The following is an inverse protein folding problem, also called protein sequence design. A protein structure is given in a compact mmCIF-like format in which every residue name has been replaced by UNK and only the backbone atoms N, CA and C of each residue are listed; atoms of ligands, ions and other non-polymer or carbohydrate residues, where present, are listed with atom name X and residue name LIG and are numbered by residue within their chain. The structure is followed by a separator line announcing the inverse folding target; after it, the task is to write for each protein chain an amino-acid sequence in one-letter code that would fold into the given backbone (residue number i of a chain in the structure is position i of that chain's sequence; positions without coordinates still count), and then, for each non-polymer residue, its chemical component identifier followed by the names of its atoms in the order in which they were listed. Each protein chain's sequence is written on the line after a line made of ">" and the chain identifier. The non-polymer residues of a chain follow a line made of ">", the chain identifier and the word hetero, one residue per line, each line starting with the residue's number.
data_IF_336081570355
#
_entry.id   IF_336081570355
#
_cell.length_a   1.000
_cell.length_b   1.000
_cell.length_c   1.000
_cell.angle_alpha   90.00
_cell.angle_beta   90.00
_cell.angle_gamma   90.00
#
_symmetry.space_group_name_H-M   'P 1'
#
loop_
_entity.id
_entity.type
_entity.pdbx_description
1 polymer ?
#
# COMPACT_ATOMS: atom_id res chain seq x y z
N UNK A 1 -16.88 -5.75 14.56
CA UNK A 1 -18.16 -5.61 13.96
C UNK A 1 -17.78 -5.16 12.22
N UNK A 2 -17.45 -3.71 12.00
CA UNK A 2 -16.86 -3.50 10.62
C UNK A 2 -16.05 -4.47 9.50
N UNK A 3 -15.24 -5.40 10.15
CA UNK A 3 -14.11 -6.03 9.62
C UNK A 3 -14.85 -7.31 9.00
N UNK A 4 -15.99 -7.97 10.52
CA UNK A 4 -16.88 -9.11 9.48
C UNK A 4 -18.14 -8.59 8.23
N UNK A 5 -18.21 -7.29 8.57
CA UNK A 5 -19.13 -6.54 7.56
C UNK A 5 -18.15 -6.66 6.30
N UNK A 6 -17.13 -6.39 5.91
CA UNK A 6 -16.36 -6.24 4.91
C UNK A 6 -16.27 -7.42 4.02
N UNK A 7 -15.63 -8.99 5.08
CA UNK A 7 -15.53 -9.73 5.17
C UNK A 7 -16.91 -10.30 4.15
N UNK A 8 -18.33 -10.26 5.24
CA UNK A 8 -19.49 -10.54 4.61
C UNK A 8 -19.91 -10.31 3.03
N UNK A 9 -19.08 -8.78 3.06
CA UNK A 9 -19.34 -8.08 1.20
C UNK A 9 -18.90 -8.56 0.26
N UNK A 10 -17.71 -8.83 0.83
CA UNK A 10 -16.62 -9.14 -0.28
C UNK A 10 -17.11 -11.07 -0.85
N UNK A 11 -17.69 -11.71 0.13
CA UNK A 11 -17.35 -13.13 0.51
C UNK A 11 -18.97 -13.32 -0.54
N UNK A 12 -19.98 -12.23 -0.55
CA UNK A 12 -20.77 -12.26 -1.11
C UNK A 12 -21.10 -11.32 -2.63
N UNK A 13 -20.17 -10.85 -2.50
CA UNK A 13 -20.40 -10.35 -4.03
C UNK A 13 -19.47 -11.65 -4.84
N UNK A 14 -18.67 -12.19 -4.36
CA UNK A 14 -18.18 -13.18 -4.84
C UNK A 14 -18.66 -14.82 -5.64
N UNK A 15 -19.71 -14.96 -4.28
CA UNK A 15 -20.82 -15.82 -4.28
C UNK A 15 -21.71 -15.17 -5.69
N UNK A 16 -22.08 -13.98 -5.73
CA UNK A 16 -23.24 -13.69 -7.17
C UNK A 16 -22.26 -13.57 -8.12
N UNK A 17 -21.20 -13.30 -8.11
CA UNK A 17 -20.17 -13.23 -9.68
C UNK A 17 -20.25 -15.00 -9.59
N UNK A 18 -19.92 -15.65 -9.37
CA UNK A 18 -19.82 -17.08 -9.54
C UNK A 18 -21.60 -18.02 -10.07
N UNK A 19 -22.13 -17.49 -8.73
CA UNK A 19 -23.87 -17.44 -9.05
C UNK A 19 -24.40 -17.15 -10.93
N UNK A 20 -24.12 -15.96 -11.49
CA UNK A 20 -24.00 -14.95 -12.65
C UNK A 20 -23.14 -16.02 -13.74
N UNK A 21 -22.18 -16.24 -13.81
CA UNK A 21 -21.82 -16.60 -14.66
C UNK A 21 -21.94 -18.23 -14.86
N UNK A 22 -22.03 -18.78 -13.74
CA UNK A 22 -22.46 -20.45 -14.02
C UNK A 22 -24.19 -20.29 -14.71
N UNK A 23 -25.16 -19.37 -14.42
CA UNK A 23 -26.36 -19.38 -15.21
C UNK A 23 -26.31 -18.44 -16.65
N UNK A 24 -25.23 -17.69 -16.77
CA UNK A 24 -25.16 -17.07 -18.24
C UNK A 24 -24.44 -18.70 -19.05
N UNK A 25 -23.57 -19.52 -18.41
CA UNK A 25 -23.20 -20.40 -19.00
C UNK A 25 -24.01 -21.44 -19.29
N UNK A 26 -25.01 -21.71 -18.56
CA UNK A 26 -25.75 -22.62 -18.32
C UNK A 26 -26.88 -22.09 -19.44
N UNK A 27 -27.32 -20.70 -20.30
CA UNK A 27 -28.21 -20.22 -20.88
C UNK A 27 -27.37 -20.77 -22.35
N UNK A 28 -26.56 -20.28 -22.27
CA UNK A 28 -25.60 -20.19 -23.45
C UNK A 28 -25.74 -21.62 -24.35
N UNK A 29 -25.27 -22.50 -23.09
CA UNK A 29 -25.49 -24.15 -23.25
C UNK A 29 -27.18 -24.72 -23.80
N UNK A 30 -27.86 -24.35 -23.20
CA UNK A 30 -29.37 -24.53 -23.71
C UNK A 30 -29.59 -23.93 -24.95
N UNK A 31 -29.07 -22.69 -25.63
CA UNK A 31 -29.98 -22.07 -26.76
C UNK A 31 -28.50 -22.80 -27.94
N UNK A 32 -27.58 -23.10 -27.24
CA UNK A 32 -26.20 -23.60 -28.83
C UNK A 32 -25.80 -22.84 -29.19
N UNK A 33 -25.56 -21.60 -27.96
CA UNK A 33 -24.28 -20.51 -28.50
C UNK A 33 -23.14 -20.66 -28.15
N UNK A 34 -22.97 -21.72 -27.03
CA UNK A 34 -21.72 -22.20 -27.36
C UNK A 34 -21.36 -23.07 -28.38
N UNK A 35 -19.70 -22.40 -29.24
CA UNK A 35 -19.28 -23.04 -30.56
C UNK A 35 -18.42 -24.31 -29.76
N UNK A 36 -18.63 -25.55 -30.26
CA UNK A 36 -17.88 -26.48 -29.85
C UNK A 36 -16.45 -26.11 -30.27
N UNK A 37 -15.77 -26.06 -28.80
CA UNK A 37 -14.23 -26.15 -28.92
C UNK A 37 -13.64 -27.03 -29.47
N UNK A 38 -13.29 -27.07 -30.51
CA UNK A 38 -12.56 -27.94 -31.12
C UNK A 38 -11.60 -27.41 -30.70
N UNK A 39 -10.45 -27.95 -30.16
CA UNK A 39 -9.28 -27.70 -29.36
C UNK A 39 -8.52 -27.95 -30.77
N UNK A 40 -8.52 -26.90 -31.39
CA UNK A 40 -8.13 -25.62 -32.47
C UNK A 40 -6.62 -25.10 -31.78
N UNK A 41 -5.62 -25.95 -31.60
CA UNK A 41 -4.34 -25.32 -31.27
C UNK A 41 -3.66 -24.71 -32.58
N UNK A 42 -3.89 -23.45 -32.35
CA UNK A 42 -3.35 -22.54 -33.54
C UNK A 42 -1.81 -22.27 -33.74
N UNK A 43 -0.56 -23.04 -34.04
CA UNK A 43 0.63 -22.35 -34.11
C UNK A 43 0.92 -21.61 -35.31
N UNK A 44 1.31 -20.86 -34.70
CA UNK A 44 1.90 -19.19 -35.79
C UNK A 44 3.34 -19.63 -35.98
N UNK A 45 4.10 -20.27 -36.81
CA UNK A 45 5.79 -20.10 -36.73
C UNK A 45 6.69 -19.25 -37.01
N UNK A 46 5.63 -18.12 -37.73
CA UNK A 46 6.16 -17.16 -37.91
C UNK A 46 6.29 -15.90 -37.20
N UNK A 47 5.49 -16.25 -36.45
CA UNK A 47 4.88 -15.26 -35.09
C UNK A 47 6.06 -16.04 -33.77
N UNK A 48 6.71 -17.20 -34.34
CA UNK A 48 7.28 -17.93 -33.06
C UNK A 48 8.81 -17.41 -33.30
N UNK A 49 9.30 -17.55 -34.92
CA UNK A 49 10.72 -16.63 -35.29
C UNK A 49 10.73 -15.45 -35.00
N UNK A 50 9.97 -14.68 -35.06
CA UNK A 50 9.83 -13.58 -34.91
C UNK A 50 10.86 -12.70 -34.31
N UNK A 51 11.72 -12.12 -34.05
CA UNK A 51 13.34 -11.42 -33.52
C UNK A 51 12.80 -10.51 -32.91
N UNK A 52 12.33 -9.75 -33.64
CA UNK A 52 11.95 -8.38 -32.48
C UNK A 52 10.79 -8.27 -31.47
N UNK A 53 11.79 -8.43 -30.29
CA UNK A 53 11.47 -7.83 -29.35
C UNK A 53 10.84 -5.94 -29.10
N UNK A 54 9.72 -5.40 -29.54
CA UNK A 54 9.86 -3.79 -28.98
C UNK A 54 9.34 -3.29 -27.75
N UNK A 55 9.70 -4.35 -26.79
CA UNK A 55 9.06 -3.78 -25.62
C UNK A 55 10.67 -2.54 -24.78
N UNK A 56 10.15 -2.01 -23.66
CA UNK A 56 11.53 -0.97 -23.38
C UNK A 56 12.50 -1.99 -22.64
N UNK A 57 13.85 -1.81 -22.67
CA UNK A 57 15.19 -1.92 -22.05
C UNK A 57 14.23 -2.14 -20.80
N UNK A 58 14.77 -3.50 -19.70
CA UNK A 58 14.82 -3.90 -18.50
C UNK A 58 15.65 -2.80 -17.92
N UNK A 59 16.83 -2.37 -18.26
CA UNK A 59 18.06 -1.67 -17.82
C UNK A 59 17.38 -0.44 -16.88
N UNK A 60 16.37 0.07 -17.49
CA UNK A 60 15.61 1.40 -16.76
C UNK A 60 15.34 1.01 -15.24
N UNK A 61 14.75 -0.10 -15.39
CA UNK A 61 14.36 -0.62 -13.97
C UNK A 61 15.34 -0.37 -12.48
N UNK A 62 16.86 -1.17 -13.44
CA UNK A 62 17.89 -0.79 -12.59
C UNK A 62 18.53 0.68 -12.27
N UNK A 63 18.44 1.00 -13.15
CA UNK A 63 18.72 2.33 -12.83
C UNK A 63 17.61 3.03 -12.07
N UNK A 64 16.52 3.09 -11.58
CA UNK A 64 15.66 3.25 -10.59
C UNK A 64 16.02 3.02 -9.47
N UNK A 65 16.03 1.42 -9.18
CA UNK A 65 16.09 1.06 -8.19
C UNK A 65 17.77 1.16 -7.51
N UNK A 66 18.63 1.43 -8.23
CA UNK A 66 20.08 1.89 -7.87
C UNK A 66 19.80 3.36 -7.14
N UNK A 67 19.28 4.41 -8.40
CA UNK A 67 18.82 5.66 -7.13
C UNK A 67 18.28 5.77 -6.22
N UNK A 68 17.10 4.48 -6.14
CA UNK A 68 16.71 4.66 -4.75
C UNK A 68 17.35 4.26 -3.51
N UNK A 69 18.36 3.26 -3.82
CA UNK A 69 19.00 3.30 -2.87
C UNK A 69 20.23 4.13 -2.73
N UNK A 70 20.61 4.58 -3.54
CA UNK A 70 21.74 5.79 -3.68
C UNK A 70 21.14 7.04 -2.88
N UNK A 71 20.23 7.23 -2.98
CA UNK A 71 19.51 8.31 -2.30
C UNK A 71 19.30 8.19 -1.03
N UNK A 72 19.16 7.04 -0.55
CA UNK A 72 18.36 6.10 0.81
C UNK A 72 19.89 6.53 1.65
N UNK A 73 21.34 5.99 1.35
CA UNK A 73 22.52 6.25 1.80
C UNK A 73 22.83 7.42 2.86
N UNK A 74 22.77 8.63 2.36
CA UNK A 74 22.71 10.23 3.11
C UNK A 74 21.88 9.75 4.74
N UNK A 75 20.83 9.56 4.31
CA UNK A 75 19.74 8.98 5.19
C UNK A 75 20.35 8.53 6.40
N UNK A 76 20.88 7.13 5.82
CA UNK A 76 21.62 6.17 6.66
C UNK A 76 22.94 6.75 7.65
N UNK A 77 23.46 7.80 6.85
CA UNK A 77 25.07 7.91 7.38
C UNK A 77 24.50 9.69 8.34
N UNK A 78 23.78 10.21 8.30
CA UNK A 78 23.67 11.64 8.60
C UNK A 78 22.33 12.05 9.82
N UNK A 79 21.10 10.45 9.50
CA UNK A 79 20.03 10.84 10.45
C UNK A 79 19.77 9.62 10.63
N UNK A 80 20.61 8.38 10.81
CA UNK A 80 20.55 7.40 11.91
C UNK A 80 20.16 7.33 12.97
N UNK A 81 20.67 8.27 13.85
CA UNK A 81 20.17 8.68 15.10
C UNK A 81 18.80 9.53 15.16
N UNK A 82 17.89 9.71 14.16
CA UNK A 82 16.53 10.48 14.18
C UNK A 82 15.72 9.73 14.72
N UNK A 83 14.76 10.04 15.71
CA UNK A 83 13.61 9.53 16.37
C UNK A 83 12.82 9.26 15.02
N UNK A 84 12.48 9.73 14.16
CA UNK A 84 12.11 9.43 12.68
C UNK A 84 12.96 8.43 11.67
N UNK A 85 13.73 8.03 12.04
CA UNK A 85 14.75 7.44 11.10
C UNK A 85 14.11 6.10 10.72
N UNK A 86 13.27 5.35 11.35
CA UNK A 86 12.60 3.94 11.24
C UNK A 86 11.35 4.27 10.13
N UNK A 87 10.42 5.62 10.37
CA UNK A 87 9.29 5.93 9.25
C UNK A 87 10.08 6.29 8.39
N UNK A 88 11.16 6.64 8.09
CA UNK A 88 11.63 6.84 6.66
C UNK A 88 12.08 5.52 6.04
N UNK A 89 12.68 4.94 7.00
CA UNK A 89 13.08 3.72 6.48
C UNK A 89 12.02 2.28 5.91
N UNK A 90 10.72 3.02 6.22
CA UNK A 90 9.59 2.70 5.65
C UNK A 90 9.02 2.90 4.25
N UNK A 91 9.09 4.33 3.61
CA UNK A 91 9.20 4.42 2.69
C UNK A 91 10.13 4.22 1.89
N UNK A 92 11.65 3.90 2.47
CA UNK A 92 12.54 3.13 0.97
C UNK A 92 12.38 1.64 1.02
N UNK A 93 11.81 1.30 1.88
CA UNK A 93 11.12 -0.26 1.77
C UNK A 93 10.20 -0.23 0.98
N UNK A 94 9.14 0.03 1.24
CA UNK A 94 7.83 0.35 0.06
C UNK A 94 8.43 1.10 -1.36
N UNK A 95 9.08 1.71 -1.42
CA UNK A 95 9.44 2.58 -2.59
C UNK A 95 10.36 1.25 -3.76
N UNK A 96 11.71 0.62 -2.20
CA UNK A 96 12.45 -0.89 -3.32
C UNK A 96 10.98 -1.75 -3.58
N UNK A 97 10.37 -2.34 -2.84
CA UNK A 97 9.65 -3.44 -2.96
C UNK A 97 8.77 -2.91 -4.12
N UNK A 98 8.17 -1.99 -4.37
CA UNK A 98 7.63 -1.62 -5.87
C UNK A 98 8.11 -1.72 -6.63
N UNK A 99 9.62 -0.59 -6.54
CA UNK A 99 10.39 -0.73 -8.05
C UNK A 99 10.97 -2.20 -8.17
N UNK A 100 11.15 -3.23 -7.33
CA UNK A 100 11.52 -4.75 -7.87
C UNK A 100 10.04 -5.52 -8.47
N UNK A 101 9.43 -5.19 -7.96
CA UNK A 101 7.73 -6.04 -8.08
C UNK A 101 7.53 -5.24 -9.60
N UNK A 102 7.86 -4.21 -9.74
CA UNK A 102 7.52 -3.64 -11.37
C UNK A 102 8.68 -4.13 -12.23
N UNK A 103 9.94 -4.23 -12.08
CA UNK A 103 10.62 -5.09 -12.77
C UNK A 103 10.33 -6.87 -13.04
N UNK A 104 9.99 -6.92 -12.09
CA UNK A 104 9.39 -8.37 -12.29
C UNK A 104 8.53 -8.52 -13.26
N UNK A 105 6.77 -7.23 -12.80
CA UNK A 105 5.83 -7.53 -13.78
C UNK A 105 6.75 -7.56 -15.41
N UNK A 106 7.71 -6.25 -15.36
CA UNK A 106 8.24 -6.52 -16.99
C UNK A 106 9.10 -7.37 -17.31
N UNK A 107 9.54 -8.15 -16.54
CA UNK A 107 9.87 -9.65 -16.99
C UNK A 107 8.91 -10.23 -17.54
N UNK A 108 7.96 -10.60 -16.37
CA UNK A 108 6.94 -11.18 -17.29
C UNK A 108 6.10 -11.14 -18.31
N UNK A 109 5.88 -9.68 -18.68
CA UNK A 109 5.03 -9.16 -20.24
C UNK A 109 6.11 -9.26 -21.10
N UNK A 110 7.68 -9.28 -20.90
CA UNK A 110 8.41 -9.65 -22.02
C UNK A 110 8.28 -11.10 -22.02
N UNK A 111 8.58 -12.16 -21.17
CA UNK A 111 8.58 -13.68 -21.29
C UNK A 111 6.97 -14.37 -21.49
N UNK A 112 6.37 -13.53 -21.65
CA UNK A 112 4.70 -14.27 -22.07
C UNK A 112 5.23 -14.39 -23.27
N UNK A 113 4.06 -15.70 -23.60
CA UNK A 113 3.78 -16.27 -24.68
C UNK A 113 3.20 -15.47 -25.38
N UNK A 114 3.63 -15.52 -26.81
CA UNK A 114 2.51 -14.95 -28.24
C UNK A 114 1.37 -15.76 -28.63
N UNK A 115 0.62 -14.45 -28.14
CA UNK A 115 -0.86 -14.88 -28.24
C UNK A 115 -1.16 -14.44 -29.98
N UNK A 116 -1.83 -15.79 -30.69
CA UNK A 116 -2.58 -15.91 -31.34
C UNK A 116 -3.85 -15.17 -32.08
N UNK A 117 -4.13 -13.78 -32.90
CA UNK A 117 -5.37 -13.75 -32.65
C UNK A 117 -5.95 -13.76 -33.95
N UNK A 118 -5.30 -14.21 -35.41
CA UNK A 118 -5.74 -13.98 -36.58
C UNK A 118 -4.66 -15.09 -37.62
N UNK A 119 -5.43 -15.60 -38.52
CA UNK A 119 -4.61 -16.45 -39.53
C UNK A 119 -3.44 -15.84 -39.88
N UNK A 120 -3.73 -14.59 -40.15
CA UNK A 120 -2.41 -13.55 -40.37
C UNK A 120 -1.71 -13.24 -39.70
N UNK A 121 -0.18 -13.53 -39.80
CA UNK A 121 0.89 -13.71 -38.94
C UNK A 121 1.75 -12.60 -38.57
N UNK A 122 1.24 -11.26 -39.70
CA UNK A 122 1.86 -9.74 -39.35
C UNK A 122 0.75 -9.11 -38.14
N UNK A 123 -0.78 -9.79 -38.47
CA UNK A 123 -1.49 -8.79 -37.02
C UNK A 123 -0.89 -9.71 -36.21
N UNK A 124 -0.52 -10.76 -35.63
CA UNK A 124 -0.24 -11.35 -34.58
C UNK A 124 1.19 -11.09 -34.28
N UNK A 125 1.89 -10.35 -34.93
CA UNK A 125 3.30 -10.03 -34.74
C UNK A 125 2.85 -8.58 -34.27
N UNK A 126 2.28 -7.79 -34.87
CA UNK A 126 1.77 -6.53 -34.70
C UNK A 126 1.14 -6.75 -33.31
N UNK A 127 -0.27 -6.99 -33.08
CA UNK A 127 -0.65 -6.73 -31.50
C UNK A 127 0.35 -7.43 -30.69
N UNK A 128 1.31 -8.56 -30.63
CA UNK A 128 1.76 -8.54 -29.69
C UNK A 128 3.15 -7.82 -29.02
N UNK A 129 3.51 -7.29 -30.19
CA UNK A 129 4.34 -5.38 -30.41
C UNK A 129 3.45 -4.69 -29.72
N UNK A 130 2.75 -4.24 -30.23
CA UNK A 130 1.84 -2.86 -29.08
C UNK A 130 1.97 -3.19 -27.81
N UNK A 131 1.37 -4.59 -27.65
CA UNK A 131 1.24 -4.80 -25.91
C UNK A 131 2.23 -4.97 -25.45
N UNK A 132 3.45 -5.61 -25.78
CA UNK A 132 4.86 -5.63 -25.01
C UNK A 132 5.15 -3.96 -24.89
N UNK A 133 5.03 -3.23 -25.60
CA UNK A 133 5.68 -1.60 -26.25
C UNK A 133 5.11 -0.85 -25.15
N UNK A 134 4.04 -0.69 -25.38
CA UNK A 134 3.38 -0.12 -24.29
C UNK A 134 2.79 -0.09 -22.82
N UNK A 135 2.91 -1.42 -22.28
CA UNK A 135 2.94 -1.79 -20.98
C UNK A 135 4.26 -1.88 -20.40
N UNK A 136 5.05 -2.46 -21.40
CA UNK A 136 6.70 -2.16 -20.96
C UNK A 136 6.98 -0.53 -20.43
N UNK A 137 6.38 0.23 -21.13
CA UNK A 137 6.58 1.73 -20.91
C UNK A 137 5.87 2.23 -19.61
N UNK A 138 4.60 1.57 -19.55
CA UNK A 138 3.88 2.26 -18.58
C UNK A 138 4.61 1.66 -16.96
N UNK A 139 4.68 0.90 -17.10
CA UNK A 139 5.93 -0.14 -16.16
C UNK A 139 7.17 0.91 -15.89
N UNK A 140 7.70 1.26 -16.73
CA UNK A 140 9.07 1.99 -16.47
C UNK A 140 8.81 3.47 -15.95
N UNK A 141 7.95 4.38 -16.58
CA UNK A 141 7.43 5.44 -16.24
C UNK A 141 6.44 5.67 -14.57
N UNK A 142 5.98 4.31 -14.50
CA UNK A 142 5.65 4.06 -13.29
C UNK A 142 6.91 3.77 -11.87
N UNK A 143 8.00 3.61 -12.40
CA UNK A 143 8.89 3.24 -11.88
C UNK A 143 10.07 4.51 -11.49
N UNK A 144 9.85 5.00 -13.00
CA UNK A 144 9.99 6.79 -12.68
C UNK A 144 9.44 7.44 -11.59
N UNK A 145 8.40 7.41 -11.37
CA UNK A 145 7.29 8.31 -10.52
C UNK A 145 7.87 7.97 -9.21
N UNK A 146 7.64 6.44 -8.89
CA UNK A 146 7.99 6.18 -7.57
C UNK A 146 9.33 6.56 -6.92
N UNK A 147 10.47 6.48 -7.86
CA UNK A 147 11.82 7.23 -7.54
C UNK A 147 11.73 8.87 -7.58
N UNK A 148 11.31 9.36 -8.48
CA UNK A 148 10.76 10.76 -8.19
C UNK A 148 10.12 11.34 -6.74
N UNK A 149 9.04 10.29 -6.29
CA UNK A 149 8.11 10.28 -4.79
C UNK A 149 8.96 10.21 -3.93
N UNK A 150 10.30 9.59 -3.82
CA UNK A 150 11.01 8.84 -2.94
C UNK A 150 12.40 10.06 -2.68
N UNK A 151 12.22 10.28 -3.56
CA UNK A 151 13.41 11.26 -3.81
C UNK A 151 13.03 13.09 -3.17
N UNK A 152 11.56 13.14 -3.66
CA UNK A 152 11.00 14.38 -2.48
C UNK A 152 11.36 14.16 -1.33
N UNK A 153 10.29 12.97 -0.78
CA UNK A 153 10.66 12.42 0.88
C UNK A 153 11.71 12.58 0.99
N UNK A 154 13.00 11.99 0.80
CA UNK A 154 14.68 11.98 1.11
C UNK A 154 15.07 13.57 1.49
N UNK A 155 14.40 14.03 0.37
CA UNK A 155 15.19 15.70 0.64
C UNK A 155 14.41 16.33 1.33
N UNK A 156 12.66 16.63 1.70
CA UNK A 156 12.22 17.10 3.12
C UNK A 156 12.79 16.63 4.07
N UNK A 157 12.62 15.09 3.95
CA UNK A 157 13.60 14.64 5.28
C UNK A 157 14.93 14.95 6.24
N UNK A 158 15.80 15.03 4.69
CA UNK A 158 17.25 15.57 4.66
C UNK A 158 17.01 17.11 5.48
N UNK A 159 16.43 17.94 4.78
CA UNK A 159 16.24 19.18 5.28
C UNK A 159 16.11 19.37 6.10
N UNK A 160 14.60 19.30 7.07
CA UNK A 160 13.92 19.41 8.07
C UNK A 160 14.27 18.39 9.26
N UNK A 161 14.64 16.93 8.91
CA UNK A 161 14.38 15.94 9.72
C UNK A 161 13.35 15.61 10.32
N UNK A 162 12.20 16.41 9.50
CA UNK A 162 10.65 15.54 10.23
C UNK A 162 10.03 16.05 8.54
N UNK A 163 9.16 14.70 8.60
CA UNK A 163 8.17 14.58 7.38
C UNK A 163 6.63 15.02 8.02
N UNK A 164 6.13 16.35 7.31
CA UNK A 164 4.70 16.47 7.87
C UNK A 164 3.85 16.20 6.88
N UNK A 165 2.33 16.19 6.97
CA UNK A 165 1.15 15.83 6.40
C UNK A 165 1.46 15.97 5.17
N UNK A 166 1.47 16.84 4.91
CA UNK A 166 1.57 17.88 3.68
C UNK A 166 2.76 17.06 2.58
N UNK A 167 3.86 16.56 3.22
CA UNK A 167 4.99 15.89 2.62
C UNK A 167 4.76 14.52 1.98
N UNK A 168 3.73 13.51 2.65
CA UNK A 168 3.04 12.12 2.50
C UNK A 168 1.98 12.64 1.52
N UNK A 169 1.37 13.49 1.56
CA UNK A 169 0.33 14.19 0.80
C UNK A 169 0.88 14.09 -0.69
N UNK A 170 2.31 14.95 -1.15
CA UNK A 170 2.91 14.66 -2.23
C UNK A 170 3.31 14.11 -2.71
N UNK A 171 4.26 12.76 -1.69
CA UNK A 171 4.72 11.95 -2.09
C UNK A 171 3.42 10.84 -3.00
N UNK A 172 2.25 10.95 -2.33
CA UNK A 172 0.98 9.70 -2.56
C UNK A 172 0.68 10.20 -3.76
N UNK A 173 0.68 11.89 -3.75
CA UNK A 173 0.04 12.44 -5.42
C UNK A 173 1.08 12.14 -6.64
N UNK A 174 2.25 12.17 -6.47
CA UNK A 174 3.41 11.97 -7.72
C UNK A 174 3.47 10.45 -7.63
N UNK A 175 3.22 9.73 -6.77
CA UNK A 175 3.35 8.32 -7.06
C UNK A 175 1.80 7.20 -7.90
N UNK A 176 0.77 8.15 -7.59
CA UNK A 176 -0.91 8.13 -7.82
C UNK A 176 -0.58 8.26 -9.77
N UNK A 177 -0.05 9.50 -9.73
CA UNK A 177 0.16 9.87 -11.14
C UNK A 177 0.85 9.03 -11.97
N UNK A 178 2.17 8.44 -11.25
CA UNK A 178 2.61 7.29 -12.05
C UNK A 178 1.94 5.91 -12.01
N UNK A 179 0.87 5.33 -11.19
CA UNK A 179 -0.24 4.59 -11.37
C UNK A 179 -0.53 5.03 -12.22
N UNK A 180 -1.78 6.26 -12.69
CA UNK A 180 -2.76 6.39 -13.76
C UNK A 180 -2.46 6.53 -15.08
N UNK A 181 -0.42 6.69 -15.13
CA UNK A 181 -0.17 6.64 -17.05
C UNK A 181 0.17 5.32 -16.63
N UNK A 182 0.64 4.44 -15.77
CA UNK A 182 0.61 3.23 -16.27
C UNK A 182 -0.60 2.72 -16.64
N UNK A 183 -1.70 2.72 -16.01
CA UNK A 183 -2.75 2.05 -15.78
C UNK A 183 -3.26 2.52 -17.54
N UNK A 184 -3.19 3.93 -17.68
CA UNK A 184 -3.33 4.43 -19.59
C UNK A 184 -2.64 3.72 -20.26
N UNK A 185 -1.85 3.33 -20.13
CA UNK A 185 -0.29 2.21 -20.98
C UNK A 185 -1.18 1.30 -21.33
N UNK A 186 -2.23 0.64 -20.59
CA UNK A 186 -3.08 -0.84 -20.70
C UNK A 186 -3.75 -0.55 -21.41
N UNK A 187 -4.71 0.36 -21.51
CA UNK A 187 -6.02 0.99 -22.48
C UNK A 187 -5.34 1.92 -23.67
N UNK A 188 -4.54 2.43 -23.69
CA UNK A 188 -3.62 2.52 -24.96
C UNK A 188 -3.45 1.34 -25.70
N UNK A 189 -2.70 0.34 -25.03
CA UNK A 189 -2.15 -1.18 -26.12
C UNK A 189 -3.78 -1.69 -26.49
N UNK A 190 -4.72 -1.44 -25.70
CA UNK A 190 -5.87 -2.21 -25.78
C UNK A 190 -6.42 -1.69 -27.43
N UNK A 191 -6.69 -0.13 -26.80
CA UNK A 191 -7.25 0.24 -27.92
C UNK A 191 -6.23 0.25 -29.50
N UNK A 192 -5.15 0.45 -29.28
CA UNK A 192 -4.64 0.05 -30.59
C UNK A 192 -4.41 -1.46 -31.34
N UNK A 193 -4.61 -2.36 -30.48
CA UNK A 193 -4.83 -3.88 -30.52
C UNK A 193 -6.19 -4.07 -31.45
N UNK A 194 -7.14 -2.93 -30.89
CA UNK A 194 -8.17 -3.41 -31.04
C UNK A 194 -8.44 -3.16 -32.99
N UNK A 195 -8.24 -1.47 -33.10
CA UNK A 195 -7.96 -0.84 -33.93
C UNK A 195 -7.34 -2.00 -35.37
N UNK A 196 -6.28 -2.63 -34.97
CA UNK A 196 -5.41 -3.55 -35.66
C UNK A 196 -6.28 -4.71 -36.02
N UNK A 197 -7.31 -5.35 -35.22
CA UNK A 197 -7.81 -6.30 -35.35
C UNK A 197 -9.23 -6.22 -36.31
N UNK A 198 -9.60 -5.03 -35.95
CA UNK A 198 -11.01 -4.57 -36.71
C UNK A 198 -10.15 -4.48 -38.09
N UNK A 199 -9.30 -4.09 -38.20
CA UNK A 199 -9.06 -4.00 -39.47
C UNK A 199 -8.36 -5.77 -40.40
N UNK A 200 -8.76 -6.63 -39.59
CA UNK A 200 -8.53 -7.92 -40.21
C UNK A 200 -9.63 -8.85 -40.64
N UNK A 201 -9.13 -9.49 -41.82
CA UNK A 201 -10.48 -10.08 -42.82
C UNK A 201 -10.16 -11.56 -41.94
N UNK A 202 -9.60 -12.00 -41.16
CA UNK A 202 -9.58 -13.41 -40.95
C UNK A 202 -9.05 -13.75 -38.99
N UNK A 203 -9.83 -12.76 -38.29
CA UNK A 203 -10.08 -12.62 -36.74
C UNK A 203 -10.30 -13.98 -36.39
N UNK A 204 -9.33 -14.83 -35.42
CA UNK A 204 -9.93 -16.04 -34.30
C UNK A 204 -9.99 -15.99 -33.65
N UNK A 205 -11.48 -16.55 -33.24
CA UNK A 205 -11.94 -16.69 -32.03
C UNK A 205 -11.90 -17.89 -31.19
N UNK A 206 -12.16 -18.19 -30.50
CA UNK A 206 -11.68 -19.47 -29.44
C UNK A 206 -12.55 -18.76 -28.23
N UNK A 207 -13.34 -19.81 -28.60
CA UNK A 207 -14.58 -20.29 -27.39
C UNK A 207 -14.11 -20.96 -26.15
N UNK A 208 -14.03 -20.05 -25.28
CA UNK A 208 -13.16 -20.30 -23.66
C UNK A 208 -14.17 -20.69 -22.51
N UNK A 209 -15.73 -20.58 -22.83
CA UNK A 209 -16.21 -20.38 -21.84
C UNK A 209 -16.27 -21.16 -20.99
N UNK A 210 -15.88 -22.70 -21.37
CA UNK A 210 -16.50 -23.85 -20.50
C UNK A 210 -15.25 -23.92 -19.02
N UNK A 211 -14.34 -22.99 -19.68
CA UNK A 211 -13.04 -23.08 -18.62
C UNK A 211 -13.35 -21.64 -17.81
N UNK A 212 -14.42 -20.61 -18.13
CA UNK A 212 -14.46 -19.82 -17.36
C UNK A 212 -16.53 -19.79 -16.21
N UNK A 213 -16.25 -20.87 -16.58
CA UNK A 213 -17.84 -21.06 -16.36
C UNK A 213 -18.53 -20.78 -14.58
N UNK A 214 -18.03 -20.58 -13.85
CA UNK A 214 -17.56 -19.95 -12.47
C UNK A 214 -16.99 -18.65 -12.19
N UNK A 215 -16.51 -17.74 -13.41
CA UNK A 215 -16.42 -16.53 -12.91
C UNK A 215 -14.78 -16.70 -12.99
N UNK A 216 -14.28 -17.64 -12.88
CA UNK A 216 -12.42 -18.15 -12.78
C UNK A 216 -11.93 -18.99 -13.52
N UNK A 217 -10.75 -18.86 -14.05
CA UNK A 217 -10.12 -19.94 -15.05
C UNK A 217 -9.52 -20.68 -14.12
N UNK A 218 -10.15 -22.43 -14.79
CA UNK A 218 -10.04 -23.42 -14.73
C UNK A 218 -10.04 -24.64 -15.46
N UNK A 219 -9.24 -24.52 -15.98
CA UNK A 219 -8.38 -25.65 -16.99
C UNK A 219 -6.94 -26.35 -16.81
N UNK A 220 -7.64 -27.50 -16.98
CA UNK A 220 -6.74 -28.68 -16.35
C UNK A 220 -5.18 -28.99 -17.61
N UNK A 221 -5.82 -28.76 -18.33
CA UNK A 221 -4.90 -29.09 -19.70
C UNK A 221 -3.78 -27.88 -19.95
N UNK A 222 -3.96 -26.88 -19.25
CA UNK A 222 -2.98 -25.63 -19.46
C UNK A 222 -2.01 -25.56 -18.07
N UNK A 223 -1.10 -25.73 -18.27
CA UNK A 223 -0.11 -25.30 -17.44
C UNK A 223 0.18 -24.34 -17.12
N UNK A 224 -0.10 -23.23 -17.58
CA UNK A 224 0.07 -21.83 -16.86
C UNK A 224 -0.46 -21.95 -15.52
N UNK A 225 0.17 -21.05 -14.54
CA UNK A 225 -0.16 -20.49 -13.12
C UNK A 225 -1.11 -19.65 -13.43
N UNK A 226 -0.85 -18.43 -14.25
CA UNK A 226 -1.12 -17.01 -14.58
C UNK A 226 -1.49 -17.36 -15.98
N UNK A 227 -2.88 -16.66 -16.23
CA UNK A 227 -3.22 -16.81 -18.02
C UNK A 227 -4.17 -15.51 -17.93
N UNK A 228 -3.56 -14.74 -18.87
CA UNK A 228 -4.86 -13.50 -19.21
C UNK A 228 -6.18 -13.63 -19.45
N UNK A 229 -6.88 -12.54 -18.61
CA UNK A 229 -8.39 -12.50 -18.35
C UNK A 229 -8.67 -12.26 -19.83
N UNK A 230 -9.63 -13.26 -20.57
CA UNK A 230 -10.24 -13.01 -21.58
C UNK A 230 -11.15 -11.70 -21.78
N UNK A 231 -11.92 -11.41 -20.54
CA UNK A 231 -12.64 -10.04 -20.70
C UNK A 231 -11.87 -8.80 -20.73
N UNK A 232 -10.61 -8.77 -20.00
CA UNK A 232 -9.99 -7.36 -19.66
C UNK A 232 -8.29 -7.96 -20.02
N UNK A 233 -7.84 -7.13 -21.22
CA UNK A 233 -6.23 -7.48 -21.27
C UNK A 233 -5.34 -6.53 -20.38
N UNK A 234 -6.20 -5.79 -19.07
CA UNK A 234 -5.30 -5.79 -17.91
C UNK A 234 -5.56 -6.67 -17.04
N UNK A 235 -6.78 -7.98 -16.75
CA UNK A 235 -6.65 -8.64 -16.09
C UNK A 235 -5.72 -10.26 -16.30
N UNK A 236 -4.86 -10.69 -15.17
CA UNK A 236 -4.75 -11.82 -15.22
C UNK A 236 -5.49 -12.66 -14.28
N UNK A 237 -5.63 -13.96 -14.50
CA UNK A 237 -6.10 -14.87 -13.60
C UNK A 237 -5.05 -16.17 -13.05
N UNK A 238 -5.45 -16.66 -11.89
CA UNK A 238 -4.90 -17.75 -11.84
C UNK A 238 -5.22 -19.15 -12.47
N UNK A 239 -4.56 -20.10 -13.08
CA UNK A 239 -5.47 -21.45 -13.25
C UNK A 239 -5.47 -21.97 -12.16
N UNK A 240 -6.35 -22.30 -11.85
CA UNK A 240 -7.33 -22.98 -10.10
C UNK A 240 -7.22 -24.34 -10.49
N UNK A 241 -6.84 -24.92 -11.79
CA UNK A 241 -6.64 -26.39 -11.86
C UNK A 241 -5.17 -26.61 -11.61
N UNK A 242 -4.23 -25.70 -11.71
CA UNK A 242 -2.79 -25.58 -11.80
C UNK A 242 -2.83 -25.71 -10.11
N UNK A 243 -1.76 -26.88 -9.91
CA UNK A 243 -1.25 -26.88 -8.38
C UNK A 243 -0.14 -25.68 -7.87
N UNK A 244 0.46 -25.07 -8.92
CA UNK A 244 1.12 -23.83 -8.27
C UNK A 244 0.35 -22.61 -8.17
N UNK A 245 -0.74 -22.82 -8.42
CA UNK A 245 -1.63 -21.40 -8.72
C UNK A 245 -2.40 -21.81 -7.33
N UNK A 246 -2.63 -23.43 -6.99
CA UNK A 246 -3.23 -23.50 -5.83
C UNK A 246 -2.65 -23.30 -4.65
N UNK A 247 -1.06 -23.02 -4.36
CA UNK A 247 0.06 -23.19 -3.25
C UNK A 247 -0.43 -21.68 -3.16
N UNK A 248 0.18 -20.86 -4.28
CA UNK A 248 0.25 -19.54 -4.51
C UNK A 248 -1.02 -18.74 -4.02
N UNK A 249 -2.34 -19.07 -4.37
CA UNK A 249 -3.49 -18.49 -3.71
C UNK A 249 -3.28 -18.55 -2.04
N UNK A 250 -3.07 -20.11 -1.80
CA UNK A 250 -2.81 -20.58 -0.36
C UNK A 250 -1.69 -19.48 0.25
N UNK A 251 -0.90 -19.64 -0.01
CA UNK A 251 -0.10 -18.44 0.48
C UNK A 251 -0.21 -16.93 0.47
N UNK A 252 -0.70 -16.74 -0.11
CA UNK A 252 -1.11 -15.41 -0.52
C UNK A 252 -2.46 -14.99 0.42
N UNK A 253 -3.28 -16.15 0.78
CA UNK A 253 -4.39 -16.40 1.72
C UNK A 253 -3.61 -16.19 3.19
N UNK A 254 -2.90 -16.74 3.27
CA UNK A 254 -1.97 -16.85 4.53
C UNK A 254 -1.46 -15.37 5.07
N UNK A 255 -0.61 -14.77 3.71
CA UNK A 255 0.00 -13.65 4.31
C UNK A 255 -1.09 -12.65 4.19
N UNK A 256 -2.40 -12.20 3.41
CA UNK A 256 -3.44 -11.56 3.98
C UNK A 256 -3.88 -11.82 5.30
N UNK A 257 -3.98 -13.04 5.70
CA UNK A 257 -4.97 -13.04 7.06
C UNK A 257 -3.86 -12.97 8.50
N UNK A 258 -2.55 -13.03 8.11
CA UNK A 258 -1.56 -12.67 8.77
C UNK A 258 -1.46 -10.85 8.94
N UNK A 259 -1.58 -10.59 7.81
CA UNK A 259 -1.00 -8.82 7.88
C UNK A 259 -2.32 -8.29 8.65
N UNK A 260 -4.12 -8.82 8.36
CA UNK A 260 -5.38 -8.32 9.12
C UNK A 260 -5.08 -8.57 10.48
N UNK A 261 -4.86 -9.81 10.96
CA UNK A 261 -4.30 -9.85 12.19
C UNK A 261 -3.29 -9.62 13.24
N UNK A 262 -2.23 -9.25 12.34
CA UNK A 262 -1.32 -7.60 12.47
C UNK A 262 -1.75 -7.00 12.70
N UNK A 263 -2.54 -6.17 12.00
CA UNK A 263 -3.02 -4.70 12.35
C UNK A 263 -4.08 -4.29 13.20
N UNK A 264 -5.34 -5.80 13.34
CA UNK A 264 -5.88 -5.40 14.44
C UNK A 264 -5.37 -5.76 16.04
N UNK A 265 -4.17 -6.71 16.20
CA UNK A 265 -3.14 -6.26 17.23
C UNK A 265 -2.50 -5.19 17.79
N UNK A 266 -2.31 -4.76 16.14
CA UNK A 266 -1.67 -3.46 16.26
C UNK A 266 -2.27 -2.20 16.69
N UNK A 267 -3.92 -1.75 16.10
CA UNK A 267 -4.52 -1.07 16.82
C UNK A 267 -5.62 -1.68 17.74
N UNK A 268 -5.32 -2.53 18.13
CA UNK A 268 -6.15 -3.12 19.31
C UNK A 268 -6.07 -2.29 21.13
N UNK A 269 -4.22 -1.89 20.76
CA UNK A 269 -4.06 -0.24 22.73
C UNK A 269 -4.72 0.92 22.36
N UNK A 270 -5.48 1.00 20.71
CA UNK A 270 -6.31 2.29 20.54
C UNK A 270 -7.49 1.94 20.49
N UNK A 271 -8.06 1.09 20.71
CA UNK A 271 -9.44 0.88 20.42
C UNK A 271 -10.52 0.61 22.18
N UNK A 272 -11.08 1.60 22.45
CA UNK A 272 -11.54 2.33 23.78
C UNK A 272 -10.31 2.29 24.64
N UNK A 273 -9.65 3.45 24.30
CA UNK A 273 -8.27 3.68 25.14
C UNK A 273 -8.93 4.31 26.32
N UNK A 274 -7.60 4.32 27.46
CA UNK A 274 -7.50 4.50 28.31
C UNK A 274 -6.57 5.79 28.51
N UNK A 275 -6.43 6.40 29.59
CA UNK A 275 -5.55 7.26 29.83
C UNK A 275 -5.48 7.51 31.49
N UNK A 276 -4.49 7.02 31.47
CA UNK A 276 -4.27 7.17 33.42
C UNK A 276 -3.02 8.03 33.89
N UNK A 277 -3.14 9.36 34.57
CA UNK A 277 -2.08 10.10 34.78
C UNK A 277 -2.47 10.15 36.03
N UNK A 278 -1.09 9.51 36.93
CA UNK A 278 -1.14 10.12 38.35
C UNK A 278 0.31 10.15 38.64
N UNK A 279 0.68 10.16 40.32
CA UNK A 279 1.80 10.33 41.11
C UNK A 279 1.72 9.24 41.77
N UNK A 280 3.01 7.93 42.04
CA UNK A 280 3.23 6.98 42.75
C UNK A 280 5.08 6.99 43.15
N UNK A 281 5.42 6.72 44.43
CA UNK A 281 6.58 6.63 44.88
C UNK A 281 7.67 7.72 44.16
N UNK A 282 6.90 8.72 44.42
CA UNK A 282 7.74 10.48 43.84
C UNK A 282 8.39 10.12 42.67
N UNK A 283 7.20 9.56 41.81
CA UNK A 283 7.54 9.21 40.25
C UNK A 283 6.22 10.00 39.71
N UNK A 284 5.88 10.75 38.75
CA UNK A 284 5.13 11.31 37.78
C UNK A 284 4.75 9.98 36.93
N UNK A 285 3.70 9.52 36.77
CA UNK A 285 3.37 8.34 35.53
C UNK A 285 2.37 9.07 34.59
N UNK A 286 2.41 8.41 33.05
CA UNK A 286 1.13 9.02 32.18
C UNK A 286 1.48 7.81 31.45
N UNK A 287 0.59 7.06 31.20
CA UNK A 287 0.30 6.13 30.29
C UNK A 287 -1.49 5.79 29.68
N UNK A 288 -1.45 5.00 28.72
CA UNK A 288 -2.27 5.55 27.69
C UNK A 288 -2.26 4.45 25.88
N UNK A 289 -3.00 3.65 25.29
CA UNK A 289 -3.41 3.42 24.47
C UNK A 289 -1.44 2.63 24.25
N UNK A 290 -0.97 1.77 24.98
CA UNK A 290 0.75 1.38 25.08
C UNK A 290 1.52 2.30 24.97
N UNK A 291 1.55 3.37 25.19
CA UNK A 291 2.51 4.47 25.85
C UNK A 291 2.97 4.67 26.93
N UNK A 292 4.04 4.55 27.90
CA UNK A 292 4.16 4.97 28.97
C UNK A 292 5.12 6.22 29.35
N UNK A 293 4.95 6.78 30.25
CA UNK A 293 5.99 8.62 30.10
C UNK A 293 6.12 8.59 32.06
N UNK A 294 7.17 8.17 32.50
CA UNK A 294 7.72 8.40 33.96
C UNK A 294 8.74 9.17 33.58
N UNK A 295 8.68 10.24 35.27
CA UNK A 295 9.30 11.30 35.35
C UNK A 295 9.54 11.50 36.83
N UNK A 296 10.89 11.06 37.64
CA UNK A 296 11.19 11.46 38.86
C UNK A 296 10.59 12.75 39.15
N UNK A 297 9.84 13.02 39.87
CA UNK A 297 9.84 14.45 41.01
C UNK A 297 10.90 15.30 40.97
N UNK A 298 12.35 14.86 41.70
CA UNK A 298 13.66 15.25 41.67
C UNK A 298 13.71 15.77 40.29
N UNK A 299 13.23 15.08 39.21
CA UNK A 299 13.98 15.49 38.08
C UNK A 299 13.48 16.39 37.14
N UNK A 300 12.03 17.05 37.70
CA UNK A 300 11.71 18.29 36.37
C UNK A 300 11.90 19.90 37.24
N UNK A 301 12.23 19.73 35.84
CA UNK A 301 12.34 21.24 36.07
C UNK A 301 11.29 22.38 35.66
N UNK A 302 10.39 22.23 35.00
CA UNK A 302 9.82 22.98 34.65
C UNK A 302 7.95 22.66 34.80
N UNK A 303 7.24 23.44 35.61
CA UNK A 303 5.83 22.93 35.64
C UNK A 303 4.84 23.89 35.31
N UNK A 304 4.11 23.68 33.60
CA UNK A 304 2.77 24.73 33.35
C UNK A 304 1.79 24.43 33.15
N UNK A 305 0.60 24.79 34.01
CA UNK A 305 -0.66 24.35 34.13
C UNK A 305 -0.73 25.79 32.42
N UNK A 306 -1.88 25.25 31.27
CA UNK A 306 -2.37 26.08 30.47
C UNK A 306 -4.01 25.63 30.27
N UNK A 307 -5.15 26.77 30.27
CA UNK A 307 -6.17 26.48 30.58
C UNK A 307 -6.50 25.57 28.62
N UNK A 308 -5.90 25.81 27.42
CA UNK A 308 -6.06 24.82 26.27
C UNK A 308 -4.95 24.43 26.20
N UNK A 309 -4.27 23.58 25.38
CA UNK A 309 -3.38 23.08 24.64
C UNK A 309 -2.60 23.70 24.06
N UNK A 310 -1.47 24.16 24.07
CA UNK A 310 -0.28 25.26 23.60
C UNK A 310 -1.07 25.16 21.99
N UNK A 311 -0.74 26.30 21.42
CA UNK A 311 -0.97 26.16 19.62
C UNK A 311 0.54 26.18 19.25
N UNK A 312 1.23 24.37 19.53
CA UNK A 312 2.27 24.75 18.51
C UNK A 312 2.37 23.51 17.50
N UNK A 313 2.68 23.76 16.08
CA UNK A 313 2.21 22.73 15.33
C UNK A 313 2.50 21.34 15.90
N UNK A 314 2.28 20.26 16.28
CA UNK A 314 2.82 18.70 16.96
C UNK A 314 2.33 18.05 16.00
N UNK A 315 3.04 17.54 15.68
CA UNK A 315 3.56 16.45 14.36
C UNK A 315 3.88 15.48 14.82
N UNK A 316 2.63 14.12 15.14
CA UNK A 316 2.83 13.05 15.66
C UNK A 316 4.20 12.30 14.96
N UNK A 317 4.87 11.15 15.95
CA UNK A 317 6.19 10.61 15.38
C UNK A 317 6.13 9.38 15.22
N UNK A 318 5.22 8.91 16.52
CA UNK A 318 4.68 7.92 16.84
C UNK A 318 3.34 7.37 18.26
N UNK A 319 2.34 7.23 17.69
CA UNK A 319 1.25 7.52 18.27
C UNK A 319 -0.49 6.92 17.46
N UNK A 320 -1.39 7.23 18.40
CA UNK A 320 -2.33 7.17 18.15
C UNK A 320 -3.32 8.46 18.09
N UNK A 321 -4.06 9.54 17.10
CA UNK A 321 -4.41 10.65 16.68
C UNK A 321 -6.25 10.29 16.62
N UNK A 322 -6.88 10.81 16.99
CA UNK A 322 -8.33 10.52 16.65
C UNK A 322 -9.14 12.22 16.91
N UNK A 323 -10.01 12.26 16.27
CA UNK A 323 -10.76 13.21 16.93
C UNK A 323 -11.19 13.33 18.19
N UNK A 324 -10.96 12.47 18.96
CA UNK A 324 -11.04 12.38 20.73
C UNK A 324 -10.06 12.17 21.58
N UNK A 325 -8.92 11.98 20.84
CA UNK A 325 -7.64 12.13 21.73
C UNK A 325 -6.38 11.89 21.10
N UNK A 326 -5.18 12.42 21.46
CA UNK A 326 -4.12 12.35 20.94
C UNK A 326 -2.97 11.26 22.10
N UNK A 327 -2.57 10.56 21.97
CA UNK A 327 -1.59 9.87 22.72
C UNK A 327 -0.20 9.36 21.81
N UNK A 328 0.53 9.64 23.02
CA UNK A 328 2.29 8.84 22.22
C UNK A 328 3.30 9.53 21.99
N UNK A 329 3.99 9.60 21.20
CA UNK A 329 5.45 10.19 20.85
C UNK A 329 5.09 11.32 19.52
N UNK A 330 5.81 12.77 20.13
CA UNK A 330 4.92 13.95 19.38
C UNK A 330 6.44 15.16 19.07
N UNK A 331 6.27 15.93 18.24
CA UNK A 331 7.00 16.79 17.90
C UNK A 331 6.43 18.20 17.68
N UNK A 332 6.70 18.65 18.93
CA UNK A 332 6.01 20.33 18.54
C UNK A 332 7.33 21.44 18.09
N UNK A 333 7.07 22.40 17.62
CA UNK A 333 7.76 23.42 17.02
C UNK A 333 8.93 24.03 17.75
N UNK A 334 7.94 24.83 18.85
CA UNK A 334 8.77 24.64 20.24
C UNK A 334 9.14 24.06 20.95
N UNK A 335 8.16 22.92 21.43
CA UNK A 335 8.55 21.99 22.27
C UNK A 335 9.51 20.76 22.13
N UNK A 336 9.66 20.94 20.85
CA UNK A 336 10.46 19.68 20.60
C UNK A 336 10.24 18.27 20.25
N UNK A 337 10.88 17.36 21.03
CA UNK A 337 10.01 16.19 21.32
C UNK A 337 9.78 16.24 22.35
N UNK A 338 7.99 15.52 22.85
CA UNK A 338 7.10 15.65 23.70
C UNK A 338 6.18 14.48 23.78
N UNK A 339 6.21 13.87 24.83
CA UNK A 339 4.61 12.63 24.55
C UNK A 339 3.29 13.56 25.01
N UNK A 340 2.05 13.34 24.28
CA UNK A 340 0.98 13.80 24.90
C UNK A 340 0.25 12.41 25.34
N UNK A 341 -0.56 12.99 26.33
CA UNK A 341 -1.78 12.11 26.74
C UNK A 341 -2.88 13.21 27.18
N UNK A 342 -3.62 13.25 25.88
CA UNK A 342 -4.41 14.49 25.87
C UNK A 342 -6.30 13.96 25.33
N UNK A 343 -7.13 14.65 26.24
CA UNK A 343 -8.38 14.43 25.54
C UNK A 343 -8.58 15.27 24.68
N UNK A 344 -8.96 15.69 23.38
CA UNK A 344 -9.13 16.71 22.73
C UNK A 344 -9.99 17.74 23.44
N UNK A 345 -11.20 17.81 23.97
CA UNK A 345 -12.30 18.31 24.23
C UNK A 345 -12.24 18.69 25.85
N UNK A 346 -10.79 18.51 26.86
CA UNK A 346 -10.72 18.56 28.28
C UNK A 346 -9.66 19.69 28.40
N UNK A 347 -10.09 20.47 29.50
CA UNK A 347 -8.87 21.46 29.80
C UNK A 347 -9.22 21.20 31.80
N UNK A 348 -8.12 21.71 32.17
CA UNK A 348 -6.78 22.53 31.82
C UNK A 348 -5.79 21.43 30.92
N UNK A 349 -4.88 21.46 30.44
CA UNK A 349 -3.64 20.54 30.18
C UNK A 349 -2.52 21.22 31.14
N UNK A 350 -1.95 20.13 31.65
CA UNK A 350 -0.58 20.17 32.36
C UNK A 350 0.52 19.74 31.55
N UNK A 351 1.36 21.05 31.58
CA UNK A 351 2.82 20.46 30.90
C UNK A 351 3.54 20.20 31.81
N UNK A 352 4.33 18.69 31.70
CA UNK A 352 6.00 18.51 32.95
C UNK A 352 7.06 18.46 31.84
N UNK A 353 7.93 18.87 32.24
CA UNK A 353 9.43 19.23 31.40
C UNK A 353 10.51 18.81 32.26
N UNK A 354 10.88 17.84 31.97
CA UNK A 354 12.25 16.93 32.80
C UNK A 354 13.34 17.17 31.85
N UNK A 355 15.05 17.44 31.90
CA UNK A 355 15.89 17.40 31.34
C UNK A 355 15.91 16.88 29.95
N UNK A 356 15.35 15.24 29.82
CA UNK A 356 15.38 14.72 29.08
C UNK A 356 13.73 14.15 28.50
N UNK A 357 12.81 14.97 28.72
CA UNK A 357 11.25 14.66 28.73
C UNK A 357 10.55 15.57 28.48
N UNK A 358 9.55 16.06 27.77
CA UNK A 358 8.76 16.98 28.02
C UNK A 358 7.07 15.80 27.72
N UNK A 359 6.20 16.24 28.49
CA UNK A 359 4.76 15.75 28.61
C UNK A 359 3.53 16.67 28.94
N UNK A 360 2.12 16.61 27.98
CA UNK A 360 1.56 16.75 28.46
C UNK A 360 0.52 15.88 28.44
N UNK A 361 -0.45 16.61 29.59
CA UNK A 361 -1.67 15.37 29.58
C UNK A 361 -2.75 16.30 30.32
N UNK A 362 -3.91 15.93 30.06
CA UNK A 362 -5.03 16.27 30.22
C UNK A 362 -6.24 15.37 31.08
N UNK A 363 -6.66 15.34 31.96
CA UNK A 363 -8.46 14.50 32.39
C UNK A 363 -9.55 14.42 31.77
N UNK A 364 -10.62 13.54 31.90
CA UNK A 364 -11.97 13.92 32.07
C UNK A 364 -12.25 14.27 33.02
N UNK A 365 -11.82 13.91 34.62
CA UNK A 365 -12.43 14.35 35.30
C UNK A 365 -11.79 15.49 36.15
N UNK A 366 -13.07 16.35 35.97
CA UNK A 366 -12.86 17.26 36.59
C UNK A 366 -12.24 17.89 37.84
N UNK A 367 -11.32 19.43 37.94
CA UNK A 367 -10.14 19.62 38.77
C UNK A 367 -9.14 18.32 38.90
N UNK A 368 -9.08 17.11 38.83
CA UNK A 368 -8.03 16.63 38.56
C UNK A 368 -6.76 16.87 38.40
N UNK A 369 -6.25 17.20 37.26
CA UNK A 369 -5.21 18.28 36.73
C UNK A 369 -4.42 19.26 37.68
N UNK A 370 -5.44 20.19 38.00
CA UNK A 370 -5.21 21.28 38.88
C UNK A 370 -4.57 20.90 40.29
N UNK A 371 -5.26 20.10 40.63
CA UNK A 371 -4.64 19.14 42.06
C UNK A 371 -3.63 19.00 41.84
N UNK A 372 -2.81 18.13 40.61
CA UNK A 372 -2.01 17.49 40.45
C UNK A 372 -0.78 18.57 39.58
N UNK A 373 -1.48 19.39 39.71
CA UNK A 373 -0.41 20.73 39.45
C UNK A 373 0.06 21.51 40.74
N UNK A 374 -1.22 21.09 41.60
CA UNK A 374 -0.50 22.18 42.89
C UNK A 374 0.54 20.94 43.79
N UNK A 375 0.31 20.08 43.61
CA UNK A 375 0.94 18.85 44.31
C UNK A 375 2.08 18.90 43.58
N UNK A 376 2.61 18.85 42.33
CA UNK A 376 3.68 18.68 41.76
C UNK A 376 4.43 20.51 42.12
N UNK A 377 3.96 21.56 41.79
CA UNK A 377 4.50 22.86 42.34
C UNK A 377 4.65 23.04 43.77
N UNK A 378 4.32 22.15 45.04
CA UNK A 378 4.64 22.06 46.81
C UNK A 378 6.23 21.19 46.38
N UNK A 379 6.30 19.90 45.38
CA UNK A 379 7.63 19.85 45.55
C UNK A 379 8.96 20.27 45.05
N UNK A 380 8.35 21.19 43.71
CA UNK A 380 8.81 21.86 42.95
C UNK A 380 9.99 23.49 44.06
N UNK A 381 9.08 23.54 44.60
CA UNK A 381 9.55 24.93 46.34
C UNK A 381 10.39 24.27 47.16
N UNK A 382 10.77 22.83 47.03
CA UNK A 382 11.62 22.59 48.65
C UNK A 382 13.04 22.15 47.81
#
# INVERSE_FOLDING_TARGET
>A
VYILWIIIYIVGIQLVIIIGHRKIYDIKLKNGWLIEAQKKVYIDTRLSSSVKNPSISMRYHWIFIGLTVVLYIPVVIVRHSDMLFRDMSIYFIVSIIVAVALYIFNIYVNSSERTVYSENSDVNITMNQIYKKYVSLGLVIMSLFNTVAFSYIVAEYMLHGILYGGDVIVYTIVDLIGSIIMLASFVVARRKRTEVLAADDTPLYVDDDEYWKYGFYYNPNDRHIIVKNRMYDMNYAFNYASRGAQILVALLTVIITASIIFTVAALSPFINIKMDVYIADDTFMAEGGGYKCSINIGDIQEVQLFDEMPKDNFTRTNGGSTDEYDVGNYKGRTYGKCMLFIWDDYSPVLMIKSSNKTVFVNSKEDGYIRQMYDELVSYAGK
#
